data_IF_053565245886
#
_entry.id   IF_053565245886
#
_cell.length_a   1.000
_cell.length_b   1.000
_cell.length_c   1.000
_cell.angle_alpha   90.00
_cell.angle_beta   90.00
_cell.angle_gamma   90.00
#
_symmetry.space_group_name_H-M   'P 1'
#
loop_
_entity.id
_entity.type
_entity.pdbx_description
1 polymer ?
#
# COMPACT_ATOMS: atom_id res chain seq x y z
N UNK A 1 -11.41 -40.84 54.00
CA UNK A 1 -10.62 -40.28 53.56
C UNK A 1 -10.99 -38.77 53.80
N UNK A 2 -10.00 -38.10 54.63
CA UNK A 2 -10.46 -36.63 54.99
C UNK A 2 -10.34 -35.52 54.20
N UNK A 3 -11.32 -34.81 53.35
CA UNK A 3 -11.06 -34.22 52.24
C UNK A 3 -10.14 -33.22 53.02
N UNK A 4 -10.80 -32.58 54.19
CA UNK A 4 -10.04 -31.46 55.07
C UNK A 4 -8.71 -31.26 55.03
N UNK A 5 -7.71 -32.53 55.18
CA UNK A 5 -6.59 -32.86 55.55
C UNK A 5 -5.61 -32.79 54.40
N UNK A 6 -6.67 -33.39 52.90
CA UNK A 6 -6.51 -33.42 51.78
C UNK A 6 -6.10 -32.10 50.90
N UNK A 7 -7.26 -31.13 51.57
CA UNK A 7 -6.80 -29.52 50.98
C UNK A 7 -6.29 -29.10 51.30
N UNK A 8 -5.62 -28.93 52.57
CA UNK A 8 -4.74 -28.55 53.78
C UNK A 8 -3.63 -28.69 53.02
N UNK A 9 -3.01 -29.97 52.81
CA UNK A 9 -1.68 -30.10 52.46
C UNK A 9 -1.54 -30.04 51.15
N UNK A 10 -2.62 -29.91 49.97
CA UNK A 10 -2.58 -29.06 48.63
C UNK A 10 -2.27 -27.80 48.38
N UNK A 11 -2.89 -26.87 49.74
CA UNK A 11 -2.92 -25.50 49.59
C UNK A 11 -1.26 -25.08 50.28
N UNK A 12 -0.85 -25.79 51.08
CA UNK A 12 0.52 -25.87 51.21
C UNK A 12 1.76 -26.05 50.27
N UNK A 13 1.69 -27.40 49.88
CA UNK A 13 2.27 -27.21 48.41
C UNK A 13 2.16 -26.49 47.20
N UNK A 14 1.09 -25.73 46.94
CA UNK A 14 0.71 -24.94 46.62
C UNK A 14 1.76 -23.85 46.47
N UNK A 15 1.18 -22.61 47.68
CA UNK A 15 1.72 -22.01 48.08
C UNK A 15 3.35 -22.16 47.82
N UNK A 16 4.08 -23.54 48.70
CA UNK A 16 5.41 -23.19 48.62
C UNK A 16 6.00 -23.04 47.25
N UNK A 17 5.52 -23.63 46.03
CA UNK A 17 5.90 -23.47 44.64
C UNK A 17 5.21 -22.12 44.02
N UNK A 18 4.49 -21.87 44.36
CA UNK A 18 3.41 -20.34 43.77
C UNK A 18 4.23 -19.00 44.18
N UNK A 19 4.24 -18.89 45.36
CA UNK A 19 5.30 -17.91 46.22
C UNK A 19 6.48 -17.82 45.87
N UNK A 20 7.06 -18.82 45.35
CA UNK A 20 8.64 -18.62 44.95
C UNK A 20 8.84 -16.81 44.08
N UNK A 21 9.79 -16.46 44.11
CA UNK A 21 9.92 -15.12 43.32
C UNK A 21 9.84 -15.49 41.92
N UNK A 22 10.81 -17.00 41.69
CA UNK A 22 10.85 -17.15 40.10
C UNK A 22 9.28 -17.37 39.44
N UNK A 23 8.42 -17.95 39.76
CA UNK A 23 7.37 -18.57 40.01
C UNK A 23 6.44 -17.32 39.50
N UNK A 24 6.21 -16.69 40.67
CA UNK A 24 5.76 -15.04 40.21
C UNK A 24 6.05 -13.91 39.45
N UNK A 25 7.70 -14.19 39.05
CA UNK A 25 8.01 -13.44 38.08
C UNK A 25 7.30 -13.99 36.63
N UNK A 26 7.50 -15.09 36.39
CA UNK A 26 7.53 -16.02 35.22
C UNK A 26 6.41 -15.77 35.05
N UNK A 27 4.94 -15.88 35.74
CA UNK A 27 3.53 -15.36 35.46
C UNK A 27 3.19 -14.33 35.32
N UNK A 28 3.91 -13.22 35.72
CA UNK A 28 3.54 -12.10 35.25
C UNK A 28 4.43 -10.99 33.76
N UNK A 29 5.72 -12.26 34.04
CA UNK A 29 6.67 -11.71 32.46
C UNK A 29 5.55 -12.02 31.46
N UNK A 30 5.67 -13.30 31.17
CA UNK A 30 5.01 -13.53 29.84
C UNK A 30 3.93 -12.49 29.54
N UNK A 31 2.84 -12.27 30.50
CA UNK A 31 1.28 -11.73 29.88
C UNK A 31 2.02 -10.23 29.57
N UNK A 32 2.77 -9.41 30.83
CA UNK A 32 3.37 -8.19 30.53
C UNK A 32 4.08 -7.81 29.06
N UNK A 33 4.82 -8.96 28.92
CA UNK A 33 5.50 -8.95 27.28
C UNK A 33 4.06 -8.78 26.30
N UNK A 34 3.17 -9.85 26.33
CA UNK A 34 2.33 -9.79 25.18
C UNK A 34 1.17 -8.44 25.23
N UNK A 35 0.96 -7.60 26.25
CA UNK A 35 0.95 -6.74 26.75
C UNK A 35 1.46 -5.63 25.85
N UNK A 36 2.85 -5.77 26.46
CA UNK A 36 3.79 -4.69 25.57
C UNK A 36 3.55 -4.99 23.85
N UNK A 37 3.64 -6.42 23.65
CA UNK A 37 3.16 -6.66 21.81
C UNK A 37 2.27 -6.38 21.25
N UNK A 38 0.99 -6.23 22.09
CA UNK A 38 -0.23 -6.16 21.23
C UNK A 38 -0.06 -4.77 21.29
N UNK A 39 0.26 -3.26 21.96
CA UNK A 39 0.56 -1.88 22.48
C UNK A 39 1.67 -1.80 21.13
N UNK A 40 2.86 -2.16 21.31
CA UNK A 40 3.60 -1.98 20.12
C UNK A 40 3.84 -2.05 19.18
N UNK A 41 2.99 -3.28 18.40
CA UNK A 41 3.16 -3.89 16.97
C UNK A 41 2.23 -2.99 16.49
N UNK A 42 0.82 -2.10 16.48
CA UNK A 42 0.40 -1.11 15.75
C UNK A 42 0.72 -0.05 15.42
N UNK A 43 1.76 0.59 16.31
CA UNK A 43 2.47 1.55 16.49
C UNK A 43 3.44 1.33 15.32
N UNK A 44 4.47 0.60 15.72
CA UNK A 44 5.49 0.03 14.63
C UNK A 44 4.90 -0.81 13.18
N UNK A 45 3.72 -1.10 13.12
CA UNK A 45 2.97 -1.01 11.97
C UNK A 45 2.29 -0.28 11.30
N UNK A 46 2.12 0.99 11.90
CA UNK A 46 1.27 2.03 11.55
C UNK A 46 1.84 3.20 10.47
N UNK A 47 2.96 2.59 10.03
CA UNK A 47 3.01 3.37 9.08
C UNK A 47 2.02 3.28 7.93
N UNK A 48 1.20 4.65 7.80
CA UNK A 48 0.57 4.70 6.88
C UNK A 48 0.69 4.32 5.52
N UNK A 49 0.97 3.64 4.33
CA UNK A 49 1.67 3.73 3.19
C UNK A 49 1.39 5.49 2.59
N UNK A 50 2.49 6.09 2.65
CA UNK A 50 2.18 7.45 1.97
C UNK A 50 1.68 7.31 1.09
N UNK A 51 0.29 8.35 0.84
CA UNK A 51 -0.32 9.11 -0.23
C UNK A 51 0.42 9.20 -1.40
N UNK A 52 0.36 8.72 -2.44
CA UNK A 52 0.63 9.22 -3.49
C UNK A 52 0.13 10.74 -4.09
N UNK A 53 0.53 11.22 -3.78
CA UNK A 53 -0.03 12.50 -4.11
C UNK A 53 0.86 13.62 -5.36
N UNK A 54 0.20 13.89 -6.52
CA UNK A 54 0.95 14.81 -7.35
C UNK A 54 1.18 14.89 -8.18
N UNK A 55 1.31 15.79 -9.24
CA UNK A 55 1.38 15.93 -10.79
C UNK A 55 2.07 15.08 -11.72
N UNK A 56 1.16 14.78 -12.87
CA UNK A 56 1.64 14.34 -14.20
C UNK A 56 1.59 15.03 -15.49
N UNK A 57 3.00 15.83 -15.47
CA UNK A 57 2.69 16.63 -16.14
C UNK A 57 3.07 15.66 -17.55
N UNK A 58 2.29 16.51 -18.72
CA UNK A 58 2.30 15.25 -20.00
C UNK A 58 2.19 16.56 -21.59
N UNK A 59 3.90 16.69 -22.02
CA UNK A 59 3.34 17.27 -23.02
C UNK A 59 2.73 16.37 -24.32
N UNK A 60 1.39 16.83 -24.83
CA UNK A 60 0.83 15.75 -26.00
C UNK A 60 0.45 16.42 -26.86
N UNK A 61 1.51 16.76 -28.43
CA UNK A 61 1.22 17.12 -29.52
C UNK A 61 -0.05 16.57 -30.40
N UNK A 62 -0.28 15.03 -29.86
CA UNK A 62 -1.37 14.65 -30.87
C UNK A 62 -2.83 14.90 -30.44
N UNK A 63 -2.91 15.53 -28.92
CA UNK A 63 -4.27 15.87 -28.41
C UNK A 63 -5.17 14.51 -27.74
N UNK A 64 -4.56 13.11 -28.49
CA UNK A 64 -5.41 12.11 -28.50
C UNK A 64 -4.69 11.27 -27.32
N UNK A 65 -3.52 11.55 -26.42
CA UNK A 65 -2.93 10.32 -25.22
C UNK A 65 -3.77 11.00 -23.96
N UNK A 66 -3.90 12.74 -24.07
CA UNK A 66 -4.11 13.29 -22.99
C UNK A 66 -5.26 12.86 -21.99
N UNK A 67 -6.37 12.94 -23.03
CA UNK A 67 -7.97 12.38 -22.16
C UNK A 67 -7.98 10.91 -21.73
N UNK A 68 -7.24 10.13 -22.67
CA UNK A 68 -7.45 8.44 -22.28
C UNK A 68 -6.63 8.40 -20.68
N UNK A 69 -5.40 9.27 -21.21
CA UNK A 69 -4.27 8.96 -19.85
C UNK A 69 -5.25 10.06 -18.43
N UNK A 70 -5.97 10.59 -18.50
CA UNK A 70 -6.76 11.36 -17.23
C UNK A 70 -7.71 10.78 -16.84
N UNK A 71 -8.41 9.99 -17.99
CA UNK A 71 -9.83 9.16 -17.33
C UNK A 71 -8.99 7.51 -17.17
N UNK A 72 -7.53 7.34 -17.70
CA UNK A 72 -7.13 5.79 -16.79
C UNK A 72 -6.51 6.07 -15.65
N UNK A 73 -5.77 7.19 -15.23
CA UNK A 73 -5.19 7.68 -14.18
C UNK A 73 -6.68 8.07 -12.66
N UNK A 74 -7.62 8.09 -13.04
CA UNK A 74 -8.65 8.71 -12.03
C UNK A 74 -8.83 8.21 -11.12
N UNK A 75 -8.93 8.22 -10.47
CA UNK A 75 -8.99 8.08 -9.13
C UNK A 75 -10.28 6.89 -8.88
N UNK A 76 -11.30 6.88 -9.84
CA UNK A 76 -12.32 5.71 -9.55
C UNK A 76 -11.86 4.78 -10.22
N UNK A 77 -10.81 5.04 -11.93
CA UNK A 77 -10.12 3.65 -12.67
C UNK A 77 -9.47 3.11 -11.94
N UNK A 78 -8.55 3.77 -11.01
CA UNK A 78 -7.28 3.13 -10.08
C UNK A 78 -8.36 2.40 -9.29
N UNK A 79 -9.07 2.58 -8.74
CA UNK A 79 -9.99 2.09 -7.54
C UNK A 79 -10.94 0.70 -8.27
N UNK A 80 -11.38 0.50 -9.46
CA UNK A 80 -12.35 0.00 -9.81
C UNK A 80 -11.07 -0.93 -10.16
N UNK A 81 -9.80 -1.29 -10.80
CA UNK A 81 -8.98 -2.20 -11.14
C UNK A 81 -8.37 -2.88 -9.81
N UNK A 82 -8.07 -1.76 -9.17
CA UNK A 82 -7.48 -2.61 -7.52
C UNK A 82 -8.36 -3.16 -7.11
N UNK A 83 -9.88 -2.95 -6.84
CA UNK A 83 -10.82 -4.41 -6.93
C UNK A 83 -11.04 -5.06 -7.33
N UNK A 84 -10.69 -5.13 -8.73
CA UNK A 84 -10.67 -6.48 -9.77
C UNK A 84 -9.57 -7.26 -9.43
N UNK A 85 -8.15 -6.99 -9.38
CA UNK A 85 -7.30 -7.55 -8.92
C UNK A 85 -7.29 -8.09 -7.45
N UNK A 86 -7.90 -7.58 -6.44
CA UNK A 86 -8.15 -8.00 -5.43
C UNK A 86 -8.51 -9.40 -5.15
N UNK A 87 -10.11 -9.39 -5.95
CA UNK A 87 -10.81 -10.17 -6.45
C UNK A 87 -10.60 -11.37 -6.45
N UNK A 88 -9.76 -11.47 -7.47
CA UNK A 88 -8.91 -12.39 -9.12
C UNK A 88 -8.28 -13.08 -8.13
N UNK A 89 -7.13 -12.00 -6.90
CA UNK A 89 -6.07 -12.71 -5.94
C UNK A 89 -6.90 -13.86 -4.60
N UNK A 90 -7.99 -12.70 -4.55
CA UNK A 90 -8.89 -13.63 -3.20
C UNK A 90 -8.92 -15.03 -3.43
N UNK A 91 -9.72 -15.22 -4.52
CA UNK A 91 -10.35 -16.13 -5.54
C UNK A 91 -8.86 -17.08 -5.78
N UNK A 92 -7.96 -17.27 -6.15
CA UNK A 92 -6.76 -17.85 -6.43
C UNK A 92 -6.34 -18.63 -5.02
N UNK A 93 -6.47 -17.70 -4.32
CA UNK A 93 -6.06 -18.12 -2.98
C UNK A 93 -6.53 -18.94 -2.12
N UNK A 94 -8.36 -18.60 -2.26
CA UNK A 94 -9.55 -19.45 -1.47
C UNK A 94 -9.20 -20.86 -2.34
N UNK A 95 -8.89 -20.50 -3.63
CA UNK A 95 -9.35 -22.04 -4.41
C UNK A 95 -7.60 -22.81 -4.05
N UNK A 96 -6.48 -22.27 -3.90
CA UNK A 96 -4.91 -22.77 -3.28
C UNK A 96 -5.81 -24.07 -2.20
N UNK A 97 -6.07 -22.79 -0.95
CA UNK A 97 -6.16 -23.04 0.33
C UNK A 97 -7.07 -24.14 0.41
N UNK A 98 -7.90 -24.60 -0.35
CA UNK A 98 -9.03 -25.45 0.41
C UNK A 98 -9.46 -24.86 1.86
N UNK A 99 -9.32 -23.79 2.14
CA UNK A 99 -9.98 -23.25 3.29
C UNK A 99 -11.25 -23.11 3.27
N UNK A 100 -11.84 -23.75 4.29
CA UNK A 100 -13.51 -24.09 4.89
C UNK A 100 -14.18 -22.19 4.45
N UNK A 101 -14.74 -21.99 4.09
CA UNK A 101 -15.90 -20.76 4.13
C UNK A 101 -16.09 -20.51 6.00
N UNK A 102 -15.22 -20.59 6.52
CA UNK A 102 -15.56 -19.75 7.98
C UNK A 102 -15.28 -17.97 7.84
N UNK A 103 -16.24 -17.85 7.62
CA UNK A 103 -16.46 -15.68 7.51
C UNK A 103 -15.32 -15.74 8.19
N UNK A 104 -14.50 -15.91 9.34
CA UNK A 104 -13.86 -15.57 10.14
C UNK A 104 -12.13 -14.63 9.78
N UNK A 105 -12.32 -15.72 8.82
CA UNK A 105 -10.88 -15.94 8.42
C UNK A 105 -10.80 -15.72 6.99
N UNK A 106 -11.53 -15.46 6.52
CA UNK A 106 -11.66 -15.15 4.59
C UNK A 106 -11.57 -13.69 5.16
N UNK A 107 -12.04 -12.80 5.99
CA UNK A 107 -12.40 -10.97 6.21
C UNK A 107 -11.40 -10.59 6.74
N UNK A 108 -10.70 -11.43 7.38
CA UNK A 108 -9.02 -10.77 7.35
C UNK A 108 -8.24 -10.81 6.98
N UNK A 109 -7.69 -11.86 5.53
CA UNK A 109 -7.10 -11.92 4.51
C UNK A 109 -7.62 -10.86 3.33
N UNK A 110 -8.76 -10.43 3.68
CA UNK A 110 -9.52 -9.44 2.76
C UNK A 110 -9.15 -8.03 2.90
N UNK A 111 -8.93 -7.85 4.35
CA UNK A 111 -8.78 -6.33 4.89
C UNK A 111 -7.12 -6.74 5.11
N UNK A 112 -6.06 -7.52 5.19
CA UNK A 112 -4.72 -7.50 5.18
C UNK A 112 -4.53 -7.55 3.14
N UNK A 113 -5.11 -7.48 2.30
CA UNK A 113 -5.03 -7.34 0.96
C UNK A 113 -5.40 -5.74 0.74
N UNK A 114 -5.95 -5.61 1.17
CA UNK A 114 -6.53 -3.97 1.06
C UNK A 114 -5.79 -3.06 1.41
N UNK A 115 -5.29 -3.82 2.65
CA UNK A 115 -4.16 -2.99 3.61
C UNK A 115 -2.77 -2.91 2.64
N UNK A 116 -2.26 -4.20 2.06
CA UNK A 116 -0.81 -3.63 1.20
C UNK A 116 -1.14 -3.22 -0.19
N UNK A 117 -2.37 -3.04 -0.42
CA UNK A 117 -2.66 -2.35 -1.61
C UNK A 117 -2.69 -0.43 -1.45
N UNK A 118 -2.54 -0.36 -0.24
CA UNK A 118 -2.57 1.15 0.08
C UNK A 118 -3.69 2.41 -0.29
N UNK A 119 -3.54 3.32 0.07
CA UNK A 119 -4.64 4.21 -1.01
C UNK A 119 -4.37 4.56 -2.10
N UNK A 120 -5.52 5.02 -2.67
CA UNK A 120 -5.78 5.20 -4.04
C UNK A 120 -5.15 6.62 -4.37
N UNK A 121 -4.04 6.37 -5.16
CA UNK A 121 -3.11 7.18 -5.32
C UNK A 121 -4.18 8.89 -5.70
N UNK A 122 -3.91 10.05 -5.61
CA UNK A 122 -4.47 11.23 -6.27
C UNK A 122 -3.18 11.85 -6.98
N UNK A 123 -3.37 11.35 -8.33
CA UNK A 123 -3.08 12.26 -9.83
C UNK A 123 -3.61 13.36 -10.34
N UNK A 124 -2.83 14.71 -10.08
CA UNK A 124 -3.52 15.84 -11.26
C UNK A 124 -2.57 15.86 -12.43
N UNK A 125 -3.09 15.94 -13.23
CA UNK A 125 -2.21 15.86 -15.04
C UNK A 125 -2.86 16.87 -15.53
N UNK A 126 -0.99 17.88 -15.86
CA UNK A 126 -1.38 19.16 -16.52
C UNK A 126 -0.79 18.69 -17.83
N UNK A 127 -1.43 19.35 -18.60
CA UNK A 127 -0.92 19.44 -19.84
C UNK A 127 -0.10 21.15 -20.22
N UNK A 128 0.87 20.18 -20.92
CA UNK A 128 2.14 21.53 -21.24
C UNK A 128 1.62 21.48 -22.86
N UNK A 129 2.23 22.88 -23.12
CA UNK A 129 2.31 23.15 -24.20
C UNK A 129 3.11 23.25 -25.36
N UNK A 130 3.38 21.90 -26.45
CA UNK A 130 4.30 21.37 -26.76
C UNK A 130 5.36 22.66 -27.66
N UNK A 131 4.87 23.95 -28.12
CA UNK A 131 5.89 24.50 -28.72
C UNK A 131 6.10 25.73 -27.19
N UNK A 132 6.02 25.44 -26.62
CA UNK A 132 6.51 26.65 -25.37
C UNK A 132 6.91 25.48 -24.16
N UNK A 133 6.88 24.39 -23.80
CA UNK A 133 7.51 23.87 -22.71
C UNK A 133 9.20 23.81 -23.24
N UNK A 134 9.69 24.29 -22.45
CA UNK A 134 11.17 23.82 -22.14
C UNK A 134 11.21 22.85 -21.51
N UNK A 135 11.60 21.80 -22.45
CA UNK A 135 11.84 20.19 -21.56
C UNK A 135 12.69 20.16 -20.51
N UNK A 136 13.99 20.84 -20.75
CA UNK A 136 15.04 20.65 -19.07
C UNK A 136 14.05 21.52 -17.96
N UNK A 137 13.37 22.80 -18.50
CA UNK A 137 12.98 23.20 -17.36
C UNK A 137 12.41 22.38 -16.66
N UNK A 138 11.23 21.46 -17.30
CA UNK A 138 10.04 20.98 -16.76
C UNK A 138 10.72 19.56 -15.73
N UNK A 139 12.01 18.91 -16.39
CA UNK A 139 12.37 18.13 -15.92
C UNK A 139 13.45 18.54 -14.64
N UNK A 140 13.90 19.82 -14.26
CA UNK A 140 14.20 20.09 -13.17
C UNK A 140 13.01 20.54 -12.37
N UNK A 141 11.96 20.78 -12.59
CA UNK A 141 10.97 20.52 -11.19
C UNK A 141 10.48 18.87 -11.17
N UNK A 142 11.03 17.95 -11.68
CA UNK A 142 10.99 16.70 -11.21
C UNK A 142 11.77 16.57 -10.04
N UNK A 143 12.99 17.41 -9.74
CA UNK A 143 14.23 17.36 -8.77
C UNK A 143 13.80 18.42 -7.90
N UNK A 144 12.57 19.65 -7.80
CA UNK A 144 12.12 20.02 -6.55
C UNK A 144 11.37 19.75 -5.71
N UNK A 145 11.98 20.13 -4.40
CA UNK A 145 11.37 19.59 -3.12
C UNK A 145 9.98 20.32 -3.04
N UNK A 146 8.56 19.61 -3.63
CA UNK A 146 7.67 20.38 -3.52
C UNK A 146 6.72 18.91 -2.59
N UNK A 147 5.64 19.40 -1.98
CA UNK A 147 4.91 18.18 -1.91
C UNK A 147 3.59 18.57 -1.60
N UNK A 148 2.72 17.44 -1.81
CA UNK A 148 1.22 16.97 -1.66
C UNK A 148 1.07 17.00 -3.47
N UNK A 149 -0.16 18.02 -3.67
CA UNK A 149 -0.25 17.84 -5.08
C UNK A 149 0.49 18.80 -6.44
N UNK A 150 1.54 19.62 -6.04
CA UNK A 150 2.61 20.62 -6.36
C UNK A 150 3.57 19.77 -6.53
N UNK A 151 3.62 18.61 -6.06
CA UNK A 151 4.92 17.68 -6.35
C UNK A 151 4.89 16.66 -7.79
N UNK A 152 5.76 17.36 -8.43
CA UNK A 152 5.85 16.83 -9.69
C UNK A 152 6.50 15.29 -10.09
N UNK A 153 5.60 14.50 -9.79
CA UNK A 153 6.17 12.90 -10.31
C UNK A 153 6.70 12.29 -11.30
N UNK A 154 6.08 12.90 -12.58
CA UNK A 154 6.49 12.38 -13.83
C UNK A 154 6.61 13.54 -15.04
N UNK A 155 7.17 13.37 -15.54
CA UNK A 155 6.84 13.99 -16.98
C UNK A 155 6.42 13.23 -17.86
N UNK A 156 5.73 13.17 -19.14
CA UNK A 156 5.29 12.56 -20.01
C UNK A 156 5.90 13.69 -21.41
N UNK A 157 6.47 13.12 -22.16
CA UNK A 157 6.81 13.56 -23.30
C UNK A 157 6.05 12.49 -24.83
N UNK A 158 5.38 13.23 -25.38
CA UNK A 158 4.83 12.10 -26.83
C UNK A 158 5.12 12.62 -27.47
N UNK A 159 5.69 11.44 -28.87
CA UNK A 159 6.14 12.18 -30.16
C UNK A 159 4.87 12.21 -30.94
N UNK A 160 5.14 13.59 -31.93
CA UNK A 160 3.79 13.97 -32.82
C UNK A 160 2.79 12.79 -33.36
N UNK A 161 4.26 11.74 -33.64
CA UNK A 161 3.52 10.99 -34.77
C UNK A 161 3.44 9.32 -33.65
N UNK A 162 3.29 9.95 -32.40
CA UNK A 162 2.98 8.30 -31.65
C UNK A 162 1.25 7.97 -31.77
N UNK A 163 0.49 8.02 -31.89
CA UNK A 163 -0.65 7.56 -32.31
C UNK A 163 -1.24 7.69 -33.74
N UNK A 164 -0.77 8.04 -34.60
CA UNK A 164 -0.39 8.70 -36.42
C UNK A 164 0.61 8.05 -36.91
N UNK A 165 0.88 6.57 -38.01
CA UNK A 165 2.12 6.65 -38.27
C UNK A 165 2.25 8.07 -39.30
N UNK A 166 3.93 7.98 -39.36
CA UNK A 166 3.95 8.66 -40.10
C UNK A 166 4.45 8.34 -41.65
N UNK A 167 4.36 9.01 -42.24
CA UNK A 167 4.83 9.09 -44.04
C UNK A 167 5.75 7.64 -44.67
N UNK A 168 6.62 7.14 -43.30
CA UNK A 168 7.29 6.09 -43.72
C UNK A 168 6.48 4.58 -43.13
N UNK A 169 5.69 4.82 -42.14
CA UNK A 169 4.69 4.06 -41.75
C UNK A 169 4.99 3.53 -40.15
N UNK A 170 5.51 4.21 -39.54
CA UNK A 170 6.35 3.92 -38.80
C UNK A 170 5.60 5.21 -37.32
N UNK A 171 5.39 4.54 -35.75
CA UNK A 171 4.52 5.39 -35.25
C UNK A 171 5.94 5.55 -34.34
N UNK A 172 5.51 6.92 -34.23
CA UNK A 172 6.38 7.48 -32.81
C UNK A 172 6.77 7.19 -31.70
N UNK A 173 7.28 7.47 -30.57
CA UNK A 173 7.88 6.86 -29.39
C UNK A 173 6.98 7.95 -28.31
N UNK A 174 7.62 7.79 -27.10
CA UNK A 174 7.35 8.09 -25.60
C UNK A 174 8.59 8.18 -25.00
N UNK A 175 8.40 9.23 -23.99
CA UNK A 175 9.49 9.43 -23.01
C UNK A 175 8.87 9.39 -21.92
N UNK A 176 8.98 8.70 -20.74
CA UNK A 176 9.15 9.26 -19.44
C UNK A 176 10.30 9.09 -18.49
N UNK A 177 9.85 10.35 -17.88
CA UNK A 177 10.75 10.83 -16.65
C UNK A 177 10.19 10.42 -15.82
N UNK A 178 9.95 10.02 -14.29
CA UNK A 178 10.16 9.85 -13.39
C UNK A 178 11.24 10.74 -12.15
N UNK A 179 10.25 10.87 -11.34
CA UNK A 179 11.12 11.64 -9.75
C UNK A 179 11.69 10.33 -9.01
N UNK A 180 12.94 10.73 -8.88
CA UNK A 180 13.88 9.42 -8.33
C UNK A 180 13.03 9.58 -6.56
N UNK A 181 13.31 7.45 -6.45
CA UNK A 181 12.81 7.50 -4.85
C UNK A 181 10.99 7.58 -5.05
N UNK A 182 10.59 6.82 -5.81
CA UNK A 182 9.07 6.59 -6.23
C UNK A 182 8.63 5.17 -5.89
N UNK A 183 10.01 4.21 -6.05
CA UNK A 183 9.89 3.18 -5.01
C UNK A 183 10.11 2.55 -3.88
#
# INVERSE_FOLDING_TARGET
MNISRVVCVAQREFLATVLTKGFLIGVLVLPLIVVIMAVAMPILINEEAPSIEGEIAVIDPTGEVLPALSEYLSPEAIAARRSEETAAVAEELANRAKLPENNAVGGALDEAVKKSLGEVPLFHITPLDPHSAEIEQEKQALLADAEGAERRLALVIVDDNAVSENASGEFGSYKLFVRGKLD
#
